data_IF_565066215791
#
_entry.id   IF_565066215791
#
_cell.length_a   1.000
_cell.length_b   1.000
_cell.length_c   1.000
_cell.angle_alpha   90.00
_cell.angle_beta   90.00
_cell.angle_gamma   90.00
#
_symmetry.space_group_name_H-M   'P 1'
#
loop_
_entity.id
_entity.type
_entity.pdbx_description
1 polymer ?
#
# COMPACT_ATOMS: atom_id res chain seq x y z
N UNK A 1 17.61 27.31 -17.84
CA UNK A 1 17.41 26.21 -17.67
C UNK A 1 16.72 25.63 -16.35
N UNK A 2 15.64 25.74 -15.86
CA UNK A 2 15.81 25.50 -14.03
C UNK A 2 16.01 23.61 -14.25
N UNK A 3 16.68 23.32 -13.26
CA UNK A 3 17.71 22.38 -12.61
C UNK A 3 15.90 21.34 -12.49
N UNK A 4 15.41 20.31 -12.88
CA UNK A 4 14.81 19.35 -12.87
C UNK A 4 14.26 18.87 -11.88
N UNK A 5 13.57 19.07 -10.89
CA UNK A 5 13.66 18.14 -9.37
C UNK A 5 13.28 16.60 -9.54
N UNK A 6 14.22 16.00 -8.97
CA UNK A 6 14.10 14.37 -8.90
C UNK A 6 12.89 13.85 -8.69
N UNK A 7 12.23 13.31 -9.14
CA UNK A 7 10.81 12.41 -8.84
C UNK A 7 11.06 11.78 -7.66
N UNK A 8 9.93 11.72 -6.64
CA UNK A 8 10.00 10.75 -5.53
C UNK A 8 8.74 9.85 -5.49
N UNK A 9 9.06 8.63 -5.18
CA UNK A 9 7.81 7.35 -4.90
C UNK A 9 7.61 7.14 -3.21
N UNK A 10 6.15 7.66 -3.07
CA UNK A 10 5.82 7.17 -2.16
C UNK A 10 4.92 6.01 -1.69
N UNK A 11 4.89 5.34 -0.67
CA UNK A 11 3.64 4.07 -0.71
C UNK A 11 2.86 4.62 0.84
N UNK A 12 2.00 4.03 0.70
CA UNK A 12 1.05 4.50 1.94
C UNK A 12 0.69 2.88 1.74
N UNK A 13 0.67 2.23 3.40
CA UNK A 13 0.23 0.90 3.84
C UNK A 13 -0.37 0.44 4.81
N UNK A 14 -0.96 -0.69 4.97
CA UNK A 14 -1.77 -0.84 6.16
C UNK A 14 -3.02 -1.46 5.88
N UNK A 15 -3.53 -2.30 6.87
CA UNK A 15 -4.99 -2.61 6.48
C UNK A 15 -6.28 -2.43 6.23
N UNK A 16 -7.43 -2.99 5.71
CA UNK A 16 -8.33 -2.29 5.50
C UNK A 16 -8.90 -1.06 6.64
N UNK A 17 -9.10 0.16 6.23
CA UNK A 17 -10.03 0.83 7.32
C UNK A 17 -9.19 1.53 7.98
N UNK A 18 -8.07 1.13 7.46
CA UNK A 18 -6.56 2.61 8.11
C UNK A 18 -6.72 4.02 7.39
N UNK A 19 -7.20 4.47 6.33
CA UNK A 19 -7.24 5.22 6.06
C UNK A 19 -6.43 5.82 4.64
N UNK A 20 -5.81 5.39 4.45
CA UNK A 20 -4.83 4.85 3.35
C UNK A 20 -5.44 5.77 2.06
N UNK A 21 -6.12 5.95 1.13
CA UNK A 21 -6.61 6.43 0.26
C UNK A 21 -7.26 8.08 0.68
N UNK A 22 -7.75 8.29 1.76
CA UNK A 22 -7.55 9.89 2.35
C UNK A 22 -6.47 10.43 2.60
N UNK A 23 -5.79 9.58 2.99
CA UNK A 23 -4.22 10.76 3.37
C UNK A 23 -3.72 10.52 2.34
N UNK A 24 -3.69 9.40 0.93
CA UNK A 24 -2.97 9.99 -0.52
C UNK A 24 -3.11 10.79 -0.91
N UNK A 25 -5.12 11.22 -0.57
CA UNK A 25 -5.38 12.27 -1.70
C UNK A 25 -5.34 13.78 -1.10
N UNK A 26 -4.91 13.57 0.38
CA UNK A 26 -4.73 15.22 0.97
C UNK A 26 -3.42 15.08 1.23
N UNK A 27 -2.77 13.95 0.98
CA UNK A 27 -1.01 14.02 0.67
C UNK A 27 -0.52 15.07 -0.65
N UNK A 28 -1.58 14.22 -1.48
CA UNK A 28 -1.22 14.69 -2.90
C UNK A 28 -1.65 16.30 -3.15
N UNK A 29 -2.49 16.84 -2.18
CA UNK A 29 -3.27 18.44 -2.55
C UNK A 29 -1.63 18.86 -1.64
N UNK A 30 -1.42 18.92 -0.70
CA UNK A 30 -0.59 19.41 0.37
C UNK A 30 0.90 19.38 -0.83
N UNK A 31 1.36 18.42 -0.92
CA UNK A 31 2.55 18.16 -2.28
C UNK A 31 2.59 19.59 -3.41
N UNK A 32 1.02 19.79 -3.84
CA UNK A 32 0.65 20.87 -4.76
C UNK A 32 0.87 22.10 -4.31
N UNK A 33 0.22 22.21 -3.21
CA UNK A 33 -0.16 23.53 -2.50
C UNK A 33 0.98 24.41 -1.93
N UNK A 34 2.05 23.62 -1.17
CA UNK A 34 2.79 23.71 -0.35
C UNK A 34 4.49 23.58 -0.39
N UNK A 35 4.37 22.75 -1.69
CA UNK A 35 6.19 22.58 -2.56
C UNK A 35 5.66 22.77 -3.79
N UNK A 36 5.22 23.12 -4.56
CA UNK A 36 4.63 23.91 -5.85
C UNK A 36 5.04 22.42 -6.91
N UNK A 37 5.15 21.45 -5.74
CA UNK A 37 5.20 20.18 -7.17
C UNK A 37 3.90 19.28 -7.36
N UNK A 38 4.12 18.83 -8.86
CA UNK A 38 3.35 17.83 -9.39
C UNK A 38 3.03 16.27 -8.79
N UNK A 39 2.29 16.20 -8.60
CA UNK A 39 1.84 14.66 -7.51
C UNK A 39 0.70 14.02 -8.17
N UNK A 40 0.97 12.84 -8.75
CA UNK A 40 0.57 11.73 -8.90
C UNK A 40 0.24 10.48 -7.09
N UNK A 41 -1.61 10.83 -7.96
CA UNK A 41 -2.18 9.76 -6.61
C UNK A 41 -2.25 7.98 -7.70
N UNK A 42 -1.97 6.93 -7.31
CA UNK A 42 -2.12 5.49 -7.61
C UNK A 42 -2.04 4.81 -6.37
N UNK A 43 -2.90 3.45 -6.50
CA UNK A 43 -3.54 2.60 -6.02
C UNK A 43 -2.89 1.17 -6.68
N UNK A 44 -2.62 -0.06 -5.53
CA UNK A 44 -3.07 -1.09 -6.11
C UNK A 44 -4.47 -1.96 -5.47
N UNK A 45 -4.76 -2.71 -6.32
CA UNK A 45 -4.58 -2.96 -8.11
C UNK A 45 -4.39 -1.92 -8.37
N UNK A 46 -3.73 -1.97 -9.82
CA UNK A 46 -3.70 -0.76 -10.90
C UNK A 46 -5.15 -0.26 -11.54
N UNK A 47 -5.24 0.93 -12.12
CA UNK A 47 -6.24 0.78 -13.23
C UNK A 47 -5.54 0.05 -13.94
N UNK A 48 -4.84 -0.68 -14.95
CA UNK A 48 -4.50 -0.88 -15.89
C UNK A 48 -4.84 -2.38 -16.10
N UNK A 49 -5.17 -3.02 -17.20
CA UNK A 49 -6.09 -4.45 -17.19
C UNK A 49 -5.57 -5.51 -16.32
N UNK A 50 -4.29 -5.36 -16.01
CA UNK A 50 -3.64 -6.32 -15.30
C UNK A 50 -4.46 -6.42 -13.72
N UNK A 51 -4.78 -5.03 -13.26
CA UNK A 51 -5.27 -4.77 -12.34
C UNK A 51 -6.81 -5.37 -12.18
N UNK A 52 -7.42 -5.11 -13.30
CA UNK A 52 -9.23 -5.66 -13.64
C UNK A 52 -8.90 -6.97 -13.31
N UNK A 53 -7.71 -7.62 -13.40
CA UNK A 53 -7.62 -9.00 -13.60
C UNK A 53 -7.77 -9.26 -11.99
N UNK A 54 -6.57 -9.02 -11.00
CA UNK A 54 -6.76 -9.17 -9.89
C UNK A 54 -8.30 -8.65 -9.54
N UNK A 55 -8.97 -7.48 -9.60
CA UNK A 55 -10.38 -7.42 -9.04
C UNK A 55 -10.99 -8.06 -9.42
N UNK A 56 -11.22 -9.04 -10.68
CA UNK A 56 -12.02 -10.49 -10.80
C UNK A 56 -11.61 -11.62 -10.28
N UNK A 57 -10.33 -11.93 -9.89
CA UNK A 57 -9.84 -12.86 -9.36
C UNK A 57 -10.70 -12.63 -7.93
N UNK A 58 -10.37 -11.24 -7.52
CA UNK A 58 -11.14 -11.28 -5.90
C UNK A 58 -12.81 -11.71 -5.71
N UNK A 59 -13.46 -11.10 -6.48
CA UNK A 59 -14.59 -11.68 -6.70
C UNK A 59 -14.92 -12.90 -7.37
N UNK A 60 -13.70 -13.01 -7.94
CA UNK A 60 -14.55 -15.05 -7.79
C UNK A 60 -13.98 -15.99 -7.02
N UNK A 61 -13.09 -15.74 -5.92
CA UNK A 61 -12.25 -16.20 -4.82
C UNK A 61 -11.68 -17.56 -5.74
N UNK A 62 -10.30 -17.15 -6.44
CA UNK A 62 -9.88 -18.14 -6.78
C UNK A 62 -8.31 -18.60 -6.07
N UNK A 63 -7.90 -19.46 -6.19
CA UNK A 63 -6.73 -19.90 -5.81
C UNK A 63 -6.20 -18.99 -5.23
N UNK A 64 -5.54 -18.85 -3.91
CA UNK A 64 -4.93 -17.42 -3.07
C UNK A 64 -2.98 -17.28 -3.55
N UNK A 65 -2.38 -18.40 -4.36
CA UNK A 65 -1.58 -18.05 -5.00
C UNK A 65 -1.67 -17.79 -6.23
N UNK A 66 -2.32 -18.11 -7.11
CA UNK A 66 -2.74 -18.00 -8.26
C UNK A 66 -3.12 -15.92 -8.37
N UNK A 67 -3.73 -15.78 -7.28
CA UNK A 67 -4.53 -14.27 -7.19
C UNK A 67 -2.83 -13.39 -6.74
N UNK A 68 -2.17 -14.17 -5.96
CA UNK A 68 -0.57 -13.18 -5.30
C UNK A 68 0.37 -13.56 -6.91
N UNK A 69 0.20 -14.48 -7.69
CA UNK A 69 0.78 -13.88 -9.14
C UNK A 69 -0.16 -12.81 -9.64
N UNK A 70 -1.32 -12.49 -9.69
CA UNK A 70 -1.83 -11.50 -10.44
C UNK A 70 -1.04 -10.18 -9.69
N UNK A 71 -1.49 -10.33 -8.00
CA UNK A 71 -1.09 -8.84 -8.18
C UNK A 71 0.42 -8.71 -8.43
N UNK A 72 1.17 -9.40 -8.49
CA UNK A 72 2.91 -9.63 -8.68
C UNK A 72 3.00 -8.90 -10.54
N UNK A 73 2.20 -9.34 -11.53
CA UNK A 73 1.70 -9.01 -12.70
C UNK A 73 1.51 -7.80 -13.14
N UNK A 74 0.58 -7.00 -11.87
CA UNK A 74 0.01 -6.09 -11.99
C UNK A 74 1.42 -5.16 -11.67
N UNK A 75 1.56 -5.33 -10.94
CA UNK A 75 3.20 -4.28 -10.43
C UNK A 75 4.46 -4.43 -11.23
N UNK A 76 4.47 -5.28 -11.92
CA UNK A 76 5.42 -5.50 -12.75
C UNK A 76 4.97 -4.05 -13.70
N UNK A 77 3.91 -4.42 -14.35
CA UNK A 77 3.46 -3.12 -15.35
C UNK A 77 2.97 -1.58 -14.51
N UNK A 78 2.99 -1.97 -13.49
CA UNK A 78 2.57 -0.45 -12.40
C UNK A 78 3.75 0.31 -12.07
N UNK A 79 4.53 -0.41 -11.82
CA UNK A 79 6.18 0.32 -11.55
C UNK A 79 6.52 0.67 -13.14
N UNK A 80 6.49 0.31 -14.08
CA UNK A 80 6.89 0.98 -15.30
C UNK A 80 6.16 2.32 -15.43
N UNK A 81 5.12 2.54 -15.21
CA UNK A 81 4.32 3.71 -14.99
C UNK A 81 4.97 4.68 -14.28
N UNK A 82 5.01 4.08 -12.42
CA UNK A 82 5.34 4.73 -11.83
C UNK A 82 7.09 5.85 -12.21
N UNK A 83 7.70 4.92 -12.57
CA UNK A 83 9.34 5.43 -12.29
C UNK A 83 8.84 6.17 -13.80
N UNK A 84 7.95 6.30 -14.86
CA UNK A 84 7.47 7.36 -15.98
C UNK A 84 7.64 8.52 -15.37
N UNK A 85 6.44 8.56 -14.05
CA UNK A 85 6.32 9.83 -14.03
C UNK A 85 7.51 10.14 -12.80
N UNK A 86 8.00 9.26 -12.30
CA UNK A 86 9.42 9.87 -11.76
C UNK A 86 10.49 10.73 -12.21
N UNK A 87 10.31 9.71 -13.73
CA UNK A 87 11.15 10.69 -14.53
C UNK A 87 10.93 12.17 -15.11
N UNK A 88 9.50 12.08 -14.92
CA UNK A 88 8.77 13.68 -15.38
C UNK A 88 9.71 14.46 -14.14
N UNK A 89 9.72 14.00 -12.93
CA UNK A 89 10.11 14.76 -11.61
C UNK A 89 8.90 14.70 -10.71
N UNK A 90 7.55 14.30 -11.18
CA UNK A 90 6.31 14.29 -10.00
C UNK A 90 7.09 13.50 -8.77
N UNK A 91 6.03 13.60 -7.81
CA UNK A 91 5.75 13.11 -6.95
C UNK A 91 4.53 11.97 -6.78
N UNK A 92 5.21 10.65 -6.28
CA UNK A 92 4.49 9.52 -6.43
C UNK A 92 3.84 9.21 -5.43
N UNK A 93 2.19 9.16 -5.18
CA UNK A 93 1.90 8.07 -3.65
C UNK A 93 1.06 7.51 -4.13
N UNK A 94 1.15 6.11 -3.47
CA UNK A 94 0.64 5.05 -4.24
C UNK A 94 0.12 4.35 -2.89
N UNK A 95 -1.19 4.02 -3.03
CA UNK A 95 -2.08 3.17 -2.12
C UNK A 95 -1.92 1.88 -2.37
N UNK A 96 -1.09 1.22 -1.30
CA UNK A 96 -0.61 0.08 -1.56
C UNK A 96 0.45 -0.27 -2.60
N UNK A 97 1.24 -1.06 -2.25
CA UNK A 97 2.50 -1.69 -2.92
C UNK A 97 2.33 -3.07 -2.22
N UNK A 98 3.71 -3.78 -2.46
CA UNK A 98 4.14 -4.94 -2.36
C UNK A 98 4.39 -5.70 -0.90
N UNK A 99 4.29 -4.63 0.09
CA UNK A 99 4.08 -4.81 1.39
C UNK A 99 2.54 -5.56 1.76
N UNK A 100 1.43 -5.03 0.94
CA UNK A 100 0.26 -5.35 0.98
C UNK A 100 0.42 -7.04 0.53
N UNK A 101 0.59 -6.91 -0.75
CA UNK A 101 0.64 -8.45 -1.00
C UNK A 101 1.68 -9.76 -0.06
N UNK A 102 2.13 -8.73 0.27
CA UNK A 102 3.34 -9.80 1.54
C UNK A 102 2.44 -10.12 2.97
N UNK A 103 1.95 -8.96 3.27
CA UNK A 103 0.97 -9.15 4.52
C UNK A 103 -0.40 -10.03 4.28
N UNK A 104 -1.26 -9.74 3.19
CA UNK A 104 -2.68 -10.54 2.52
C UNK A 104 -2.02 -11.52 2.22
N UNK A 105 -1.56 -11.73 1.55
CA UNK A 105 -1.60 -13.43 0.48
C UNK A 105 -0.38 -14.13 1.53
N UNK A 106 0.28 -13.90 2.45
CA UNK A 106 0.89 -14.68 3.36
C UNK A 106 -0.29 -14.79 4.50
N UNK A 107 -1.00 -14.18 4.71
CA UNK A 107 -2.21 -14.51 5.93
C UNK A 107 -2.93 -15.47 5.47
N UNK A 108 -2.85 -15.68 3.77
CA UNK A 108 -3.98 -16.14 2.92
C UNK A 108 -3.36 -17.84 3.12
N UNK A 109 -2.07 -18.16 2.70
CA UNK A 109 -1.12 -19.10 2.16
C UNK A 109 -0.85 -19.24 3.58
N UNK A 110 -0.91 -19.62 4.74
CA UNK A 110 -0.10 -19.61 5.89
C UNK A 110 -0.18 -21.14 6.47
N UNK A 111 -1.25 -21.71 5.70
CA UNK A 111 -1.40 -22.65 6.27
C UNK A 111 -1.07 -23.97 4.94
N UNK A 112 -0.64 -23.33 4.02
CA UNK A 112 -0.64 -23.83 2.73
C UNK A 112 1.03 -23.93 2.56
N UNK A 113 1.75 -22.58 2.97
CA UNK A 113 3.21 -23.42 2.37
C UNK A 113 4.19 -22.67 3.55
N UNK A 114 4.97 -23.42 3.80
CA UNK A 114 5.89 -23.39 5.44
C UNK A 114 6.54 -21.75 5.12
N UNK A 115 7.00 -21.03 4.06
CA UNK A 115 7.73 -19.95 3.86
C UNK A 115 6.94 -18.93 2.98
N UNK A 116 5.31 -18.17 3.36
CA UNK A 116 4.75 -17.61 2.31
C UNK A 116 5.38 -16.42 2.34
N UNK A 117 5.85 -16.18 3.19
CA UNK A 117 6.49 -14.30 3.40
C UNK A 117 7.55 -14.06 2.14
N UNK A 118 8.73 -15.67 2.75
CA UNK A 118 9.46 -15.58 1.67
C UNK A 118 9.42 -15.64 0.17
N UNK A 119 8.70 -16.75 -0.06
CA UNK A 119 8.32 -16.94 -1.53
C UNK A 119 7.53 -15.56 -1.78
N UNK A 120 6.67 -14.87 -1.30
CA UNK A 120 6.16 -13.47 -1.67
C UNK A 120 7.39 -12.45 -2.39
N UNK A 121 7.92 -12.72 -1.37
CA UNK A 121 9.45 -11.26 -1.64
C UNK A 121 10.14 -12.07 -2.88
N UNK A 122 10.15 -13.09 -2.73
CA UNK A 122 11.12 -13.63 -3.95
C UNK A 122 10.26 -13.36 -5.64
N UNK A 123 9.20 -13.46 -5.51
CA UNK A 123 8.05 -13.14 -6.71
C UNK A 123 8.32 -11.30 -6.69
N UNK A 124 8.17 -10.48 -5.72
CA UNK A 124 8.51 -9.17 -5.64
C UNK A 124 9.61 -8.77 -6.23
N UNK A 125 10.57 -8.85 -5.40
CA UNK A 125 12.06 -8.48 -5.71
C UNK A 125 11.88 -8.39 -7.20
N UNK A 126 12.14 -8.70 -8.20
CA UNK A 126 12.55 -8.14 -9.63
C UNK A 126 11.45 -7.22 -10.22
N UNK A 127 10.20 -6.90 -9.69
CA UNK A 127 9.52 -6.52 -10.12
C UNK A 127 9.43 -5.00 -9.57
N UNK A 128 9.31 -4.77 -8.61
CA UNK A 128 9.77 -3.54 -7.57
C UNK A 128 10.76 -2.77 -7.80
N UNK A 129 10.56 -1.34 -7.44
CA UNK A 129 11.19 -0.15 -7.50
C UNK A 129 11.63 0.32 -5.73
N UNK A 130 12.65 0.83 -4.70
CA UNK A 130 12.29 0.96 -3.82
C UNK A 130 11.74 2.38 -3.29
N UNK A 131 11.11 2.68 -2.27
CA UNK A 131 10.16 3.61 -2.46
C UNK A 131 11.40 4.61 -1.74
N UNK A 132 10.60 6.07 -1.81
CA UNK A 132 11.59 6.79 -0.86
C UNK A 132 11.44 6.94 0.60
N UNK A 133 10.43 6.48 0.83
CA UNK A 133 9.47 6.27 2.22
C UNK A 133 8.25 5.21 1.99
N UNK A 134 8.16 4.58 3.16
CA UNK A 134 6.64 3.52 3.35
C UNK A 134 6.07 3.97 4.58
N UNK A 135 4.64 4.50 4.34
CA UNK A 135 4.17 5.24 5.61
C UNK A 135 3.06 4.25 6.15
N UNK A 136 3.38 3.21 6.94
CA UNK A 136 2.83 2.09 7.17
C UNK A 136 1.76 2.43 8.66
N UNK A 137 0.45 2.77 7.69
CA UNK A 137 -0.53 3.47 8.87
C UNK A 137 -0.98 2.33 9.61
N UNK A 138 -0.90 2.57 10.60
CA UNK A 138 -1.32 1.52 11.93
C UNK A 138 -2.84 1.56 13.14
N UNK A 139 -3.76 0.81 12.93
CA UNK A 139 -4.65 1.02 13.16
C UNK A 139 -5.29 -0.09 14.30
N UNK A 140 -6.21 -0.39 15.48
CA UNK A 140 -6.27 -1.28 15.61
C UNK A 140 -7.31 -1.75 15.26
N UNK A 141 -7.23 -3.36 14.72
CA UNK A 141 -8.11 -4.41 13.23
C UNK A 141 -9.70 -4.22 13.77
N UNK A 142 -10.02 -3.72 15.26
CA UNK A 142 -11.36 -3.71 15.58
C UNK A 142 -12.03 -2.21 15.21
N UNK A 143 -11.31 -1.48 15.07
CA UNK A 143 -11.83 -0.12 15.00
C UNK A 143 -11.23 0.14 13.38
N UNK A 144 -10.60 -0.48 12.76
CA UNK A 144 -10.43 -0.59 11.32
C UNK A 144 -12.11 -1.38 10.51
N UNK A 145 -12.00 -2.24 11.22
CA UNK A 145 -13.52 -3.07 11.04
C UNK A 145 -14.69 -1.84 11.27
N UNK A 146 -15.07 -1.74 12.21
CA UNK A 146 -15.67 -0.72 12.39
C UNK A 146 -16.24 0.42 11.29
N UNK A 147 -14.99 1.23 10.97
CA UNK A 147 -15.14 1.48 9.91
C UNK A 147 -15.58 1.30 8.45
N UNK A 148 -15.38 0.28 8.49
CA UNK A 148 -15.77 -0.93 7.01
C UNK A 148 -17.02 -0.90 6.99
N UNK A 149 -17.60 -1.60 8.38
CA UNK A 149 -18.27 -2.29 8.90
C UNK A 149 -20.39 -1.65 8.38
N UNK A 150 -20.46 -0.20 7.04
CA UNK A 150 -21.12 0.17 6.41
C UNK A 150 -21.23 -1.18 4.85
N UNK A 151 -20.44 -1.99 4.72
CA UNK A 151 -20.25 -2.28 3.19
C UNK A 151 -20.67 -3.55 2.64
N UNK A 152 -20.27 -4.84 3.72
CA UNK A 152 -20.41 -6.30 3.23
C UNK A 152 -20.49 -7.41 4.42
N UNK A 153 -21.57 -8.23 3.52
CA UNK A 153 -22.04 -9.74 4.00
C UNK A 153 -21.22 -10.88 4.65
N UNK A 154 -20.22 -10.54 4.78
CA UNK A 154 -19.25 -11.59 5.79
C UNK A 154 -19.66 -11.56 7.27
N UNK A 155 -19.38 -12.63 8.24
CA UNK A 155 -19.45 -12.64 9.67
C UNK A 155 -18.34 -11.30 10.01
N UNK A 156 -18.71 -10.61 10.67
CA UNK A 156 -18.01 -9.48 11.72
C UNK A 156 -17.00 -10.39 12.31
N UNK A 157 -16.91 -11.56 12.83
CA UNK A 157 -15.55 -12.03 13.18
C UNK A 157 -14.77 -12.68 12.49
N UNK A 158 -15.13 -13.56 11.28
CA UNK A 158 -14.26 -14.17 10.08
C UNK A 158 -13.13 -12.82 9.69
N UNK A 159 -13.80 -11.75 9.61
CA UNK A 159 -13.24 -10.56 8.86
C UNK A 159 -12.15 -10.16 9.85
N UNK A 160 -12.58 -9.96 11.28
CA UNK A 160 -11.48 -9.42 12.22
C UNK A 160 -10.40 -10.42 12.44
N UNK A 161 -10.82 -11.71 12.62
CA UNK A 161 -9.44 -12.75 12.63
C UNK A 161 -8.24 -12.18 11.57
N UNK A 162 -9.23 -12.44 10.50
CA UNK A 162 -8.37 -12.51 9.32
C UNK A 162 -7.40 -10.77 9.28
N UNK A 163 -7.86 -9.67 9.55
CA UNK A 163 -7.66 -8.32 9.46
C UNK A 163 -6.32 -8.51 10.73
N UNK A 164 -6.51 -9.07 12.03
CA UNK A 164 -5.64 -9.43 12.90
C UNK A 164 -4.15 -10.05 12.67
N UNK A 165 -4.12 -10.99 11.41
CA UNK A 165 -3.91 -11.65 11.04
C UNK A 165 -2.88 -10.86 10.32
N UNK A 166 -3.40 -10.29 9.63
CA UNK A 166 -2.73 -9.44 7.96
C UNK A 166 -1.74 -8.33 8.99
N UNK A 167 -3.07 -7.65 9.89
CA UNK A 167 -1.88 -6.72 11.09
C UNK A 167 -0.58 -7.07 11.32
N UNK A 168 -0.68 -8.17 12.12
CA UNK A 168 0.23 -8.60 12.81
C UNK A 168 1.48 -9.44 11.06
N UNK A 169 1.17 -9.65 9.99
CA UNK A 169 2.36 -9.78 8.74
C UNK A 169 2.95 -8.32 8.77
N UNK A 170 2.14 -7.38 8.46
CA UNK A 170 2.32 -5.75 8.50
C UNK A 170 3.65 -5.82 9.15
N UNK A 171 3.98 -5.63 10.97
CA UNK A 171 4.15 -5.15 11.99
C UNK A 171 5.37 -6.13 11.60
N UNK A 172 5.84 -7.36 11.59
CA UNK A 172 6.66 -8.59 11.80
C UNK A 172 7.47 -7.66 10.17
N UNK A 173 6.99 -8.26 8.96
CA UNK A 173 7.78 -6.52 7.71
C UNK A 173 8.53 -5.98 8.18
N UNK A 174 7.53 -5.01 8.90
CA UNK A 174 8.36 -3.48 8.84
C UNK A 174 9.52 -3.52 9.69
N UNK A 175 9.15 -4.18 10.75
CA UNK A 175 10.63 -4.54 11.69
C UNK A 175 11.82 -4.92 10.86
N UNK A 176 12.01 -5.71 9.83
CA UNK A 176 12.80 -6.11 8.63
C UNK A 176 12.84 -4.51 7.81
N UNK A 177 12.19 -3.34 7.64
CA UNK A 177 12.55 -2.63 6.45
C UNK A 177 12.57 -1.18 7.01
N UNK A 178 13.99 -0.53 6.62
CA UNK A 178 14.27 0.57 7.86
C UNK A 178 13.71 1.81 7.05
N UNK A 179 13.11 1.73 5.44
CA UNK A 179 12.54 2.94 4.87
C UNK A 179 11.00 2.96 5.38
N UNK A 180 9.99 2.11 6.17
CA UNK A 180 9.38 1.93 6.55
C UNK A 180 9.13 2.59 8.26
N UNK A 181 7.98 3.72 7.58
CA UNK A 181 7.69 5.12 8.75
C UNK A 181 6.56 4.64 9.77
N UNK A 182 6.43 3.63 10.91
CA UNK A 182 4.85 3.79 11.37
C UNK A 182 3.86 5.23 12.16
N UNK A 183 2.80 5.32 11.22
CA UNK A 183 2.17 6.54 11.63
C UNK A 183 0.21 5.74 12.63
N UNK A 184 0.58 6.45 13.15
CA UNK A 184 -0.79 5.91 14.42
C UNK A 184 -1.95 6.29 13.24
N UNK A 185 -2.59 5.86 12.86
CA UNK A 185 -3.98 5.94 12.25
C UNK A 185 -5.35 6.71 12.94
N UNK A 186 -5.09 5.58 14.14
CA UNK A 186 -5.89 5.82 15.92
C UNK A 186 -5.98 7.14 16.25
N UNK A 187 -6.31 8.31 15.12
CA UNK A 187 -6.35 9.90 15.17
C UNK A 187 -6.94 10.48 13.87
N UNK A 188 -7.34 11.61 13.91
CA UNK A 188 -8.04 12.88 13.81
C UNK A 188 -7.46 12.40 12.02
N UNK A 189 -7.87 12.23 11.06
CA UNK A 189 -7.55 12.23 9.58
C UNK A 189 -6.42 13.59 9.54
N UNK A 190 -6.84 14.71 9.85
CA UNK A 190 -5.69 15.77 9.27
C UNK A 190 -4.23 15.56 10.37
N UNK A 191 -4.28 15.26 11.83
CA UNK A 191 -3.10 14.60 12.26
C UNK A 191 -2.19 13.48 11.71
N UNK A 192 -2.70 12.55 11.09
CA UNK A 192 -2.31 11.69 10.46
C UNK A 192 -1.58 12.11 8.96
N UNK A 193 -2.41 12.87 8.74
CA UNK A 193 -1.84 13.62 7.42
C UNK A 193 -0.86 14.44 7.54
N UNK A 194 -1.31 15.46 8.83
CA UNK A 194 0.12 16.37 8.82
C UNK A 194 1.37 15.91 9.22
N UNK A 195 1.45 14.31 9.90
CA UNK A 195 2.77 13.73 10.42
C UNK A 195 3.34 13.10 9.25
N UNK A 196 2.56 12.40 7.86
CA UNK A 196 2.83 12.06 7.10
C UNK A 196 3.62 12.76 6.18
N UNK A 197 2.71 13.82 5.99
CA UNK A 197 3.41 14.90 5.05
C UNK A 197 4.81 15.92 5.86
N UNK A 198 4.77 15.51 7.04
CA UNK A 198 5.86 16.30 7.62
C UNK A 198 7.46 15.49 7.30
N UNK A 199 7.05 13.57 7.23
CA UNK A 199 8.33 13.10 7.18
C UNK A 199 8.42 13.17 5.43
N UNK A 200 7.60 13.22 4.56
CA UNK A 200 7.42 13.32 3.27
C UNK A 200 8.21 14.39 2.67
N UNK A 201 7.95 15.38 3.01
CA UNK A 201 8.70 16.67 2.87
C UNK A 201 9.96 17.07 3.38
N UNK A 202 10.50 15.90 4.22
CA UNK A 202 12.06 16.17 4.15
C UNK A 202 12.69 14.76 3.80
N UNK A 203 12.54 14.04 2.36
CA UNK A 203 12.83 13.39 1.39
C UNK A 203 12.85 14.11 0.36
N UNK A 204 11.84 15.25 -0.04
CA UNK A 204 11.69 15.77 -1.57
C UNK A 204 12.88 16.96 -1.20
#
# INVERSE_FOLDING_TARGET
MGRMKRGAFFVLEGIDGSGKSTVADRLAKLVREELGRECVVTAEPSTLWTGDAVRRANQEGIDDAAEALLFVADRALHTGQIQGWMAEGKVVVCDRYYASTIAYQSAALQDRMVDPTGWLWELNRPVVIEPDAIFLLTIPPEKALDRLSSRSGRSKFEKLDYLRKVDRAYRRWAERDRNVILVDADRPVDEVTAETFNFLRKKL
#
